data_IF_186366130195
#
_entry.id   IF_186366130195
#
_cell.length_a   1.000
_cell.length_b   1.000
_cell.length_c   1.000
_cell.angle_alpha   90.00
_cell.angle_beta   90.00
_cell.angle_gamma   90.00
#
_symmetry.space_group_name_H-M   'P 1'
#
loop_
_entity.id
_entity.type
_entity.pdbx_description
1 polymer ?
#
# COMPACT_ATOMS: atom_id res chain seq x y z
N UNK A 1 -12.01 34.23 17.10
CA UNK A 1 -11.79 33.17 16.37
C UNK A 1 -12.84 32.56 16.27
N UNK A 2 -13.21 32.26 15.33
CA UNK A 2 -14.26 30.70 15.01
C UNK A 2 -13.50 29.59 14.57
N UNK A 3 -13.19 28.73 15.40
CA UNK A 3 -12.59 27.76 14.95
C UNK A 3 -13.57 26.26 13.64
N UNK A 4 -13.17 26.29 12.85
CA UNK A 4 -14.65 25.67 12.10
C UNK A 4 -13.88 24.32 12.92
N UNK A 5 -15.08 23.58 13.49
CA UNK A 5 -15.49 22.19 13.84
C UNK A 5 -15.58 21.30 13.15
N UNK A 6 -14.92 20.71 12.50
CA UNK A 6 -14.89 19.52 11.16
C UNK A 6 -16.25 18.58 11.87
N UNK A 7 -17.02 18.46 10.94
CA UNK A 7 -18.38 17.50 11.09
C UNK A 7 -17.95 16.00 11.05
N UNK A 8 -17.21 15.95 9.79
CA UNK A 8 -16.53 14.54 9.97
C UNK A 8 -18.16 13.85 8.82
N UNK A 9 -18.76 14.55 7.80
CA UNK A 9 -20.12 14.28 7.63
C UNK A 9 -19.99 14.84 5.80
N UNK A 10 -20.01 13.92 4.95
CA UNK A 10 -19.59 14.45 3.63
C UNK A 10 -18.06 13.98 3.01
N UNK A 11 -17.61 15.23 2.62
CA UNK A 11 -16.06 15.43 2.67
C UNK A 11 -15.70 16.79 3.89
N UNK A 12 -16.65 17.07 4.61
CA UNK A 12 -15.91 17.53 5.66
C UNK A 12 -15.11 16.68 6.86
N UNK A 13 -13.91 16.46 6.42
CA UNK A 13 -12.88 15.51 6.93
C UNK A 13 -11.45 16.02 6.67
N UNK A 14 -10.29 15.78 7.93
CA UNK A 14 -9.11 15.97 7.13
C UNK A 14 -8.67 15.00 6.30
N UNK A 15 -8.09 15.34 5.09
CA UNK A 15 -7.57 14.77 3.93
C UNK A 15 -6.39 13.67 4.57
N UNK A 16 -5.68 13.62 5.51
CA UNK A 16 -4.94 12.80 6.25
C UNK A 16 -4.98 12.76 7.56
N UNK A 17 -4.74 11.76 8.38
CA UNK A 17 -4.67 11.45 9.92
C UNK A 17 -3.66 13.08 10.74
N UNK A 18 -4.62 13.40 11.46
CA UNK A 18 -4.63 15.21 12.48
C UNK A 18 -3.34 14.63 13.34
N UNK A 19 -2.51 13.73 12.61
CA UNK A 19 -1.20 14.05 13.84
C UNK A 19 0.07 14.44 13.27
N UNK A 20 0.63 14.99 14.02
CA UNK A 20 2.11 15.37 13.00
C UNK A 20 3.14 13.90 13.33
N UNK A 21 3.34 14.01 11.96
CA UNK A 21 4.19 12.41 11.70
C UNK A 21 5.67 13.23 11.55
N UNK A 22 6.67 12.38 12.53
CA UNK A 22 7.79 12.70 12.78
C UNK A 22 8.38 11.67 11.70
N UNK A 23 9.56 12.59 10.62
CA UNK A 23 10.58 11.57 9.66
C UNK A 23 10.80 10.34 10.28
N UNK A 24 10.94 9.33 9.53
CA UNK A 24 11.24 8.13 10.12
C UNK A 24 12.49 7.65 8.92
N UNK A 25 13.66 7.04 9.27
CA UNK A 25 14.32 6.28 8.44
C UNK A 25 15.00 4.89 8.89
N UNK A 26 14.52 3.73 7.58
CA UNK A 26 15.27 2.51 8.37
C UNK A 26 15.76 1.96 6.94
N UNK A 27 17.03 1.13 7.36
CA UNK A 27 17.53 0.54 6.29
C UNK A 27 16.54 -0.61 6.00
N UNK A 28 16.21 -1.21 4.92
CA UNK A 28 15.97 -2.96 5.10
C UNK A 28 17.32 -3.71 4.43
N UNK A 29 17.27 -5.13 5.71
CA UNK A 29 18.18 -5.55 5.31
C UNK A 29 17.49 -6.98 4.74
N UNK A 30 18.22 -7.73 3.47
CA UNK A 30 17.66 -9.27 2.99
C UNK A 30 18.27 -9.96 4.08
N UNK A 31 17.03 -10.65 5.08
CA UNK A 31 16.73 -11.46 6.08
C UNK A 31 16.33 -12.96 5.87
N UNK A 32 15.68 -12.72 4.51
CA UNK A 32 14.57 -13.86 4.53
C UNK A 32 13.37 -13.56 5.16
N UNK A 33 12.88 -12.39 5.94
CA UNK A 33 11.99 -12.10 6.02
C UNK A 33 10.87 -11.64 5.27
N UNK A 34 9.47 -12.32 5.93
CA UNK A 34 8.59 -11.55 4.99
C UNK A 34 8.31 -12.49 3.91
N UNK A 35 8.83 -13.23 3.72
CA UNK A 35 8.77 -14.52 2.29
C UNK A 35 7.58 -14.78 2.61
N UNK A 36 7.13 -15.04 0.98
CA UNK A 36 5.49 -15.31 0.47
C UNK A 36 4.87 -16.20 1.03
N UNK A 37 5.16 -17.27 1.85
CA UNK A 37 4.51 -18.05 2.57
C UNK A 37 4.77 -18.17 4.25
N UNK A 38 5.32 -16.79 4.28
CA UNK A 38 5.43 -16.74 6.03
C UNK A 38 4.05 -16.12 6.29
N UNK A 39 2.87 -16.46 6.67
CA UNK A 39 1.19 -16.13 7.08
C UNK A 39 1.46 -15.69 8.35
N UNK A 40 2.35 -15.97 9.08
CA UNK A 40 2.74 -15.36 10.25
C UNK A 40 2.77 -14.34 10.53
N UNK A 41 4.50 -13.70 10.11
CA UNK A 41 4.71 -12.77 9.61
C UNK A 41 4.07 -11.43 8.83
N UNK A 42 3.39 -12.01 8.15
CA UNK A 42 2.72 -11.15 7.03
C UNK A 42 1.95 -10.62 7.87
N UNK A 43 1.21 -11.52 8.57
CA UNK A 43 -0.48 -11.01 9.83
C UNK A 43 0.17 -9.83 10.92
N UNK A 44 1.49 -9.81 11.20
CA UNK A 44 2.40 -8.47 11.81
C UNK A 44 2.10 -7.31 10.91
N UNK A 45 2.14 -6.81 9.65
CA UNK A 45 1.89 -6.07 9.02
C UNK A 45 0.56 -5.08 9.18
N UNK A 46 -0.69 -6.04 9.40
CA UNK A 46 -1.77 -5.02 9.84
C UNK A 46 -2.43 -4.97 11.10
N UNK A 47 -2.47 -3.82 11.81
CA UNK A 47 -2.64 -3.35 13.31
C UNK A 47 -3.88 -4.08 13.62
N UNK A 48 -4.17 -4.06 14.74
CA UNK A 48 -5.04 -4.26 15.41
C UNK A 48 -6.49 -3.40 14.85
N UNK A 49 -8.09 -3.45 14.37
CA UNK A 49 -8.63 -3.23 13.89
C UNK A 49 -8.44 -2.90 12.04
N UNK A 50 -7.50 -3.47 11.37
CA UNK A 50 -7.01 -3.69 10.02
C UNK A 50 -6.87 -2.62 9.38
N UNK A 51 -5.84 -1.78 10.34
CA UNK A 51 -5.80 -0.34 9.52
C UNK A 51 -7.33 0.39 9.50
N UNK A 52 -8.28 0.56 10.07
CA UNK A 52 -9.24 1.33 10.12
C UNK A 52 -9.28 2.54 11.21
N UNK A 53 -9.81 3.44 11.09
CA UNK A 53 -9.96 4.73 11.98
C UNK A 53 -11.46 5.05 12.31
N UNK A 54 -11.66 5.39 13.40
CA UNK A 54 -13.04 5.90 13.83
C UNK A 54 -12.87 7.50 14.06
N UNK A 55 -13.27 8.32 13.55
CA UNK A 55 -13.12 9.93 13.26
C UNK A 55 -14.41 10.28 13.32
N UNK A 56 -14.39 11.38 14.39
CA UNK A 56 -15.62 12.30 14.55
C UNK A 56 -16.60 12.25 15.68
N UNK A 57 -17.83 12.57 16.66
CA UNK A 57 -18.54 12.16 17.26
C UNK A 57 -19.38 11.34 17.05
N UNK A 58 -19.43 10.76 15.54
CA UNK A 58 -20.20 9.72 15.05
C UNK A 58 -19.19 7.98 14.69
N UNK A 59 -18.21 8.52 15.56
CA UNK A 59 -17.33 7.17 14.49
C UNK A 59 -16.72 6.94 13.19
N UNK A 60 -16.92 7.82 12.87
CA UNK A 60 -17.21 7.56 11.32
C UNK A 60 -16.18 6.40 10.83
N UNK A 61 -16.39 5.42 9.88
CA UNK A 61 -14.73 4.56 9.96
C UNK A 61 -14.64 5.22 8.28
N UNK A 62 -12.73 5.11 8.90
CA UNK A 62 -11.88 5.87 7.52
C UNK A 62 -10.90 4.55 7.08
N UNK A 63 -10.55 4.23 5.73
CA UNK A 63 -8.95 3.22 5.61
C UNK A 63 -8.11 4.39 5.86
N UNK A 64 -7.12 3.95 6.37
CA UNK A 64 -5.69 4.69 6.01
C UNK A 64 -5.07 3.97 4.91
N UNK A 65 -4.98 4.57 4.53
CA UNK A 65 -4.25 4.20 2.96
C UNK A 65 -2.75 3.26 2.94
N UNK A 66 -2.11 3.71 3.53
CA UNK A 66 -1.31 2.54 3.93
C UNK A 66 -1.15 1.15 4.04
N UNK A 67 -2.64 0.99 4.91
CA UNK A 67 -3.25 0.21 5.42
C UNK A 67 -4.10 -0.87 5.00
N UNK A 68 -4.59 -0.25 3.72
CA UNK A 68 -5.09 -0.34 2.51
C UNK A 68 -4.61 -1.00 1.26
N UNK A 69 -3.36 -0.08 1.10
CA UNK A 69 -2.35 -1.12 0.18
C UNK A 69 -1.67 -2.43 0.70
N UNK A 70 -1.71 -2.39 1.96
CA UNK A 70 -1.07 -3.82 2.41
C UNK A 70 -1.81 -4.86 2.59
N UNK A 71 -3.54 -4.27 2.67
CA UNK A 71 -4.61 -5.03 2.62
C UNK A 71 -4.47 -5.64 1.73
N UNK A 72 -4.56 -4.82 0.18
CA UNK A 72 -4.36 -5.40 -1.25
C UNK A 72 -3.02 -6.19 -0.97
N UNK A 73 -2.20 -5.93 -1.33
CA UNK A 73 -1.18 -6.98 -1.02
C UNK A 73 -0.98 -8.03 -0.09
N UNK A 74 -1.76 -8.17 0.48
CA UNK A 74 -2.09 -9.48 1.54
C UNK A 74 -2.61 -9.85 0.87
N UNK A 75 -4.14 -9.48 -0.14
CA UNK A 75 -4.92 -10.11 -1.12
C UNK A 75 -4.40 -10.72 -2.44
N UNK A 76 -3.59 -10.41 -2.63
CA UNK A 76 -2.65 -10.63 -4.06
C UNK A 76 -1.55 -12.12 -2.98
N UNK A 77 -1.12 -11.43 -2.14
CA UNK A 77 -0.53 -13.22 -1.67
C UNK A 77 -1.08 -14.05 -1.40
N UNK A 78 -2.15 -14.02 -1.02
CA UNK A 78 -2.99 -14.72 -0.76
C UNK A 78 -3.56 -16.11 -2.34
N UNK A 79 -4.00 -15.30 -3.26
CA UNK A 79 -4.24 -15.16 -4.32
C UNK A 79 -2.72 -16.28 -5.10
N UNK A 80 -1.73 -15.25 -4.86
CA UNK A 80 -0.81 -16.21 -5.62
C UNK A 80 -0.39 -17.77 -4.53
N UNK A 81 -0.52 -18.01 -3.62
CA UNK A 81 -0.37 -18.92 -2.62
C UNK A 81 -1.56 -20.07 -2.80
N UNK A 82 -2.37 -19.83 -3.08
CA UNK A 82 -3.86 -20.62 -3.49
C UNK A 82 -2.97 -20.81 -4.94
N UNK A 83 -2.91 -20.20 -6.10
CA UNK A 83 -2.49 -20.47 -7.34
C UNK A 83 -1.11 -21.44 -7.30
N UNK A 84 0.04 -21.32 -6.16
CA UNK A 84 1.37 -22.10 -5.97
C UNK A 84 0.44 -23.36 -5.42
N UNK A 85 -0.30 -23.94 -4.70
CA UNK A 85 -0.94 -25.15 -4.36
C UNK A 85 -1.55 -25.75 -5.08
N UNK A 86 -1.52 -25.71 -6.66
CA UNK A 86 -2.44 -26.24 -7.63
C UNK A 86 -1.44 -27.26 -8.05
N UNK A 87 -1.10 -28.23 -8.74
CA UNK A 87 -0.13 -29.11 -9.00
C UNK A 87 0.29 -29.09 -10.36
N UNK A 88 -0.60 -28.61 -10.80
CA UNK A 88 -0.38 -27.99 -12.60
C UNK A 88 0.27 -26.67 -12.04
N UNK A 89 0.32 -26.31 -11.77
CA UNK A 89 1.10 -24.75 -11.42
C UNK A 89 2.73 -24.93 -11.31
N UNK A 90 3.03 -25.95 -10.41
CA UNK A 90 4.47 -26.02 -10.11
C UNK A 90 5.66 -26.16 -11.26
N UNK A 91 5.39 -26.11 -12.25
CA UNK A 91 6.20 -25.82 -13.33
C UNK A 91 7.42 -24.50 -13.67
N UNK A 92 6.80 -23.58 -12.31
CA UNK A 92 7.24 -22.15 -12.70
C UNK A 92 7.90 -21.93 -11.04
N UNK A 93 8.64 -23.05 -10.58
CA UNK A 93 9.39 -22.87 -9.43
C UNK A 93 10.31 -21.67 -9.45
N UNK A 94 11.09 -21.19 -10.63
CA UNK A 94 11.75 -20.16 -10.63
C UNK A 94 11.29 -18.68 -10.17
N UNK A 95 10.08 -18.73 -10.25
CA UNK A 95 9.04 -17.48 -10.12
C UNK A 95 9.23 -17.48 -8.55
N UNK A 96 9.55 -18.03 -7.82
CA UNK A 96 9.29 -18.01 -6.46
C UNK A 96 10.07 -16.95 -5.60
N UNK A 97 11.26 -16.84 -6.02
CA UNK A 97 12.36 -16.28 -5.70
C UNK A 97 12.16 -14.97 -5.92
N UNK A 98 12.09 -14.17 -7.17
CA UNK A 98 11.83 -13.26 -7.41
C UNK A 98 10.63 -12.42 -6.96
N UNK A 99 9.59 -13.50 -6.81
CA UNK A 99 8.16 -12.76 -6.29
C UNK A 99 7.96 -12.48 -5.02
N UNK A 100 8.69 -13.40 -4.10
CA UNK A 100 9.34 -13.19 -2.37
C UNK A 100 9.93 -12.19 -2.32
N UNK A 101 11.21 -11.83 -3.24
CA UNK A 101 11.66 -10.48 -3.27
C UNK A 101 10.73 -9.53 -3.96
N UNK A 102 9.92 -9.11 -5.09
CA UNK A 102 9.13 -7.97 -5.39
C UNK A 102 8.28 -7.98 -4.17
N UNK A 103 7.35 -8.86 -3.33
CA UNK A 103 6.54 -8.53 -2.32
C UNK A 103 7.13 -7.72 -0.50
N UNK A 104 8.31 -8.49 -0.50
CA UNK A 104 9.10 -8.05 0.10
C UNK A 104 9.62 -6.30 0.22
N UNK A 105 9.92 -6.02 -1.34
CA UNK A 105 10.56 -4.43 -1.84
C UNK A 105 8.86 -3.77 -1.52
N UNK A 106 7.95 -4.46 -2.43
CA UNK A 106 6.59 -3.82 -2.49
C UNK A 106 6.55 -3.36 -0.85
N UNK A 107 6.38 -4.36 0.32
CA UNK A 107 6.10 -3.80 1.89
C UNK A 107 7.23 -3.02 1.65
N UNK A 108 8.45 -2.61 1.84
CA UNK A 108 9.47 -1.66 1.92
C UNK A 108 9.03 -0.24 1.54
N UNK A 109 8.44 0.01 0.44
CA UNK A 109 7.96 1.32 -0.24
C UNK A 109 6.61 1.62 0.61
N UNK A 110 5.54 0.92 0.80
CA UNK A 110 4.88 1.14 1.65
C UNK A 110 4.93 1.49 3.05
N UNK A 111 5.93 0.67 3.62
CA UNK A 111 6.25 1.82 5.16
C UNK A 111 7.38 2.96 5.04
N UNK A 112 8.16 2.88 3.97
CA UNK A 112 8.61 4.06 3.59
C UNK A 112 8.09 4.97 3.61
N UNK A 113 7.04 5.10 2.90
CA UNK A 113 6.03 6.22 2.07
C UNK A 113 4.84 6.39 2.96
N UNK A 114 4.65 5.63 3.97
CA UNK A 114 3.44 6.05 5.16
C UNK A 114 2.28 7.00 4.18
N UNK A 115 1.78 6.49 3.54
CA UNK A 115 0.38 6.96 2.93
C UNK A 115 -0.44 7.52 4.17
N UNK A 116 -0.59 8.43 4.74
CA UNK A 116 -1.78 8.72 6.02
C UNK A 116 -2.89 9.33 5.44
N UNK A 117 -3.34 9.40 4.44
CA UNK A 117 -4.10 10.00 3.79
C UNK A 117 -5.78 8.90 3.72
N UNK A 118 -6.64 9.49 4.25
CA UNK A 118 -8.10 9.24 4.74
C UNK A 118 -8.73 8.57 3.80
N UNK A 119 -9.09 7.39 3.83
CA UNK A 119 -10.49 6.97 2.55
C UNK A 119 -11.37 6.78 3.23
N UNK A 120 -12.58 7.82 2.59
CA UNK A 120 -13.95 7.19 3.56
C UNK A 120 -14.31 6.40 2.62
N UNK A 121 -15.28 5.37 3.57
CA UNK A 121 -15.58 3.82 3.84
C UNK A 121 -17.17 4.12 2.87
N UNK A 122 -17.51 3.08 2.07
CA UNK A 122 -19.09 2.74 1.77
C UNK A 122 -19.61 1.71 1.93
N UNK A 123 -20.71 1.65 2.63
CA UNK A 123 -21.81 0.37 3.33
C UNK A 123 -21.23 -0.57 1.91
N UNK A 124 -21.08 -1.64 2.14
CA UNK A 124 -21.45 -2.93 1.26
C UNK A 124 -21.98 -3.91 1.73
N UNK A 125 -22.26 -5.20 1.34
CA UNK A 125 -23.27 -6.02 1.26
C UNK A 125 -22.20 -7.28 1.23
N UNK A 126 -21.37 -7.85 2.34
CA UNK A 126 -20.16 -8.89 2.77
C UNK A 126 -21.30 -10.29 2.28
N UNK A 127 -20.70 -11.73 2.16
CA UNK A 127 -21.18 -12.81 2.55
C UNK A 127 -22.07 -12.97 3.11
N UNK A 128 -23.33 -14.12 3.07
CA UNK A 128 -24.64 -13.80 4.51
C UNK A 128 -25.22 -12.95 4.62
N UNK A 129 -25.23 -11.80 3.71
CA UNK A 129 -26.26 -10.71 4.20
C UNK A 129 -25.67 -9.83 5.10
N UNK A 130 -24.37 -9.67 5.61
CA UNK A 130 -23.59 -9.01 6.36
C UNK A 130 -23.64 -7.23 6.15
N UNK A 131 -23.90 -6.81 6.74
CA UNK A 131 -23.66 -4.96 6.26
C UNK A 131 -22.15 -4.87 6.43
N UNK A 132 -21.11 -4.61 5.65
CA UNK A 132 -19.52 -4.03 6.05
C UNK A 132 -19.69 -2.87 5.41
N UNK A 133 -18.52 -2.13 5.40
CA UNK A 133 -17.75 -1.33 4.83
C UNK A 133 -16.66 -1.97 3.75
N UNK A 134 -16.34 -0.77 2.84
CA UNK A 134 -15.22 -0.93 1.87
C UNK A 134 -14.67 0.50 1.79
N UNK A 135 -13.65 0.47 1.58
CA UNK A 135 -12.72 1.50 1.04
C UNK A 135 -12.07 1.67 -0.25
N UNK A 136 -12.38 2.21 -1.42
CA UNK A 136 -11.55 2.47 -2.72
C UNK A 136 -10.99 2.95 -2.81
N UNK A 137 -10.10 4.12 -2.30
CA UNK A 137 -9.26 5.38 -2.81
C UNK A 137 -10.01 6.07 -4.09
N UNK A 138 -11.35 5.79 -4.58
CA UNK A 138 -11.81 6.58 -5.04
C UNK A 138 -12.48 8.32 -5.11
N UNK A 139 -11.80 9.28 -5.66
CA UNK A 139 -11.61 10.84 -5.27
C UNK A 139 -11.34 11.04 -3.95
N UNK A 140 -10.16 10.26 -3.51
CA UNK A 140 -9.31 10.79 -2.50
C UNK A 140 -8.53 11.67 -3.12
N UNK A 141 -7.89 12.46 -2.27
CA UNK A 141 -6.75 13.26 -2.99
C UNK A 141 -5.24 13.23 -2.13
N UNK A 142 -4.14 12.24 -2.94
CA UNK A 142 -2.56 11.72 -2.56
C UNK A 142 -1.69 12.99 -2.82
N UNK A 143 -0.81 12.77 -1.73
CA UNK A 143 0.31 13.89 -2.07
C UNK A 143 1.40 12.87 -2.16
N UNK A 144 1.85 13.15 -3.54
CA UNK A 144 2.71 12.00 -4.11
C UNK A 144 3.59 13.21 -4.46
N UNK A 145 4.68 11.93 -4.81
CA UNK A 145 6.20 12.86 -5.85
C UNK A 145 5.84 13.27 -6.49
N UNK A 146 6.04 14.26 -7.76
CA UNK A 146 5.59 14.29 -8.97
C UNK A 146 6.67 13.61 -9.84
N UNK A 147 5.66 12.42 -10.61
CA UNK A 147 5.82 11.23 -10.71
C UNK A 147 6.44 11.37 -12.17
N UNK A 148 5.83 12.65 -13.10
CA UNK A 148 6.30 13.26 -14.43
C UNK A 148 8.35 13.48 -14.73
N UNK A 149 7.90 14.18 -13.30
CA UNK A 149 9.52 14.42 -13.38
C UNK A 149 10.55 13.63 -12.95
N UNK A 150 10.09 12.53 -12.32
CA UNK A 150 11.09 11.28 -12.01
C UNK A 150 11.20 10.51 -13.24
N UNK A 151 10.22 10.15 -13.89
CA UNK A 151 9.96 9.46 -15.25
C UNK A 151 11.03 10.59 -16.41
N UNK A 152 11.29 11.98 -16.40
CA UNK A 152 11.80 12.96 -17.16
C UNK A 152 13.44 12.39 -16.95
N UNK A 153 13.62 12.63 -15.46
CA UNK A 153 14.92 12.22 -15.22
C UNK A 153 15.44 11.01 -15.74
N UNK A 154 14.85 9.94 -15.32
CA UNK A 154 15.43 8.19 -15.67
C UNK A 154 15.65 8.36 -16.95
N UNK A 155 14.44 8.73 -17.71
CA UNK A 155 14.70 8.66 -19.54
C UNK A 155 15.86 9.58 -20.08
N UNK A 156 16.50 10.32 -19.43
CA UNK A 156 17.51 11.48 -19.59
C UNK A 156 18.57 10.77 -19.25
N UNK A 157 18.42 10.62 -17.77
CA UNK A 157 19.75 9.58 -17.32
C UNK A 157 20.52 8.52 -18.58
N UNK A 158 19.17 7.17 -18.93
CA UNK A 158 19.45 6.77 -19.74
C UNK A 158 19.75 7.14 -21.29
N UNK A 159 19.48 8.27 -21.57
CA UNK A 159 19.60 8.40 -23.24
C UNK A 159 20.83 9.21 -22.95
N UNK A 160 21.70 9.62 -21.73
CA UNK A 160 23.39 9.49 -20.96
C UNK A 160 24.16 8.79 -21.78
N UNK A 161 23.69 7.63 -21.05
CA UNK A 161 24.17 5.91 -20.72
C UNK A 161 24.22 5.77 -22.04
N UNK A 162 23.46 5.46 -22.69
CA UNK A 162 23.69 5.38 -24.65
C UNK A 162 24.46 6.16 -25.54
N UNK A 163 24.40 6.95 -24.94
CA UNK A 163 25.66 8.28 -25.24
C UNK A 163 27.17 7.83 -25.70
N UNK A 164 27.56 7.20 -24.21
CA UNK A 164 28.73 6.91 -23.56
C UNK A 164 29.14 5.38 -24.37
N UNK A 165 28.25 4.58 -24.18
CA UNK A 165 28.49 3.35 -24.77
C UNK A 165 29.56 3.53 -26.18
N UNK A 166 30.43 2.52 -26.61
CA UNK A 166 31.06 2.39 -27.56
C UNK A 166 29.99 2.54 -28.95
N UNK A 167 30.50 2.55 -30.00
CA UNK A 167 30.06 2.73 -31.37
C UNK A 167 30.82 1.49 -31.53
N UNK A 168 30.36 0.50 -31.83
CA UNK A 168 30.97 -0.66 -32.42
C UNK A 168 31.38 -0.39 -33.83
N UNK A 169 32.36 -0.54 -34.31
CA UNK A 169 33.46 0.04 -35.42
C UNK A 169 32.97 -1.24 -36.48
#
# INVERSE_FOLDING_TARGET
MNVNVIAYIGDDYPSEIPMLMSPAAMKFNETGHYDLFSVEEWKTVIPKGHGWVHMGPQGRPFAVTMYHQFHCLLSIRQAIEEAMADPASQRNAGHSSHTNHCFSYLRQGLLCKSDTTLEPTKEIILPGNKIGAAASGSGVLHKCADWVKVRNYVEENYETYLKQLPKDH
#
